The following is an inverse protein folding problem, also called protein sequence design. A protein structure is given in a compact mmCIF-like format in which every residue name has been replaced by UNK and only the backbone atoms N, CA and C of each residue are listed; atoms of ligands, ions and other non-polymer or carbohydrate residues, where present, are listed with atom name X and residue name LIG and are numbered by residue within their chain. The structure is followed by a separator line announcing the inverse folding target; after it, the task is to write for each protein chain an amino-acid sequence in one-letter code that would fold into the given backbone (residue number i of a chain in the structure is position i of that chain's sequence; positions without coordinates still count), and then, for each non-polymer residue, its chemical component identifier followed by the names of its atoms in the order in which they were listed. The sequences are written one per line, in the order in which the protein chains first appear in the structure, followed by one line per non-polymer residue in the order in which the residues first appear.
data_IF_533135095529
#
_entry.id   IF_533135095529
#
_cell.length_a   1.000
_cell.length_b   1.000
_cell.length_c   1.000
_cell.angle_alpha   90.00
_cell.angle_beta   90.00
_cell.angle_gamma   90.00
#
_symmetry.space_group_name_H-M   'P 1'
#
loop_
_entity.id
_entity.type
_entity.pdbx_description
1 polymer ?
#
# COMPACT_ATOMS: atom_id res chain seq x y z
N UNK A 1 17.41 -12.12 -0.52
CA UNK A 1 16.46 -12.35 -1.47
C UNK A 1 15.26 -11.39 -1.66
N UNK A 2 14.95 -10.73 -2.54
CA UNK A 2 13.13 -9.70 -2.06
C UNK A 2 11.76 -10.72 -1.61
N UNK A 3 11.21 -10.19 -0.98
CA UNK A 3 10.07 -10.62 -0.15
C UNK A 3 8.89 -10.55 -1.55
N UNK A 4 8.86 -8.96 -2.08
CA UNK A 4 8.20 -8.93 -2.93
C UNK A 4 8.78 -8.09 -4.14
N UNK A 5 7.86 -8.43 -4.93
CA UNK A 5 8.45 -7.87 -6.90
C UNK A 5 7.76 -6.84 -7.09
N UNK A 6 7.55 -5.56 -7.98
CA UNK A 6 6.69 -4.96 -8.90
C UNK A 6 6.44 -5.79 -10.20
N UNK A 7 5.76 -6.19 -10.71
CA UNK A 7 5.14 -7.28 -11.40
C UNK A 7 4.91 -6.27 -13.09
N UNK A 8 5.05 -4.73 -13.03
CA UNK A 8 5.10 -4.10 -14.05
C UNK A 8 5.43 -2.64 -13.20
N UNK A 9 6.02 -2.06 -14.49
CA UNK A 9 6.71 -0.44 -14.12
C UNK A 9 5.50 0.12 -13.58
N UNK A 10 5.89 1.21 -12.32
CA UNK A 10 5.20 2.29 -11.83
C UNK A 10 5.26 3.78 -11.67
N UNK A 11 5.11 4.45 -12.26
CA UNK A 11 5.27 6.25 -11.93
C UNK A 11 5.78 6.31 -10.81
N UNK A 12 6.62 7.14 -11.00
CA UNK A 12 7.43 7.83 -9.52
C UNK A 12 5.95 8.47 -9.02
N UNK A 13 5.85 7.97 -7.57
CA UNK A 13 5.03 8.78 -6.83
C UNK A 13 4.41 10.62 -6.48
N UNK A 14 6.01 10.67 -6.55
CA UNK A 14 5.85 12.52 -6.98
C UNK A 14 5.33 12.97 -8.11
N UNK A 15 4.22 13.95 -7.49
CA UNK A 15 3.81 14.90 -8.23
C UNK A 15 2.35 14.08 -8.79
N UNK A 16 1.97 12.75 -7.74
CA UNK A 16 0.51 11.89 -7.97
C UNK A 16 -0.26 12.77 -7.02
N UNK A 17 -1.73 12.69 -7.39
CA UNK A 17 -2.87 13.00 -6.62
C UNK A 17 -3.26 11.52 -5.80
N UNK A 18 -3.49 11.77 -4.57
CA UNK A 18 -3.98 10.77 -3.80
C UNK A 18 -4.20 9.15 -4.70
N UNK A 19 -5.83 9.68 -5.85
CA UNK A 19 -6.49 8.37 -6.57
C UNK A 19 -5.49 8.06 -7.40
N UNK A 20 -4.58 8.85 -7.79
CA UNK A 20 -3.47 8.13 -9.16
C UNK A 20 -2.40 6.88 -7.85
N UNK A 21 -2.09 8.22 -7.00
CA UNK A 21 -1.11 6.64 -6.31
C UNK A 21 -1.81 5.72 -5.98
N UNK A 22 -3.08 5.58 -5.33
CA UNK A 22 -3.55 4.43 -5.47
C UNK A 22 -4.36 3.54 -6.81
N UNK A 23 -4.10 4.55 -8.06
CA UNK A 23 -4.31 3.16 -9.32
C UNK A 23 -3.02 2.97 -9.80
N UNK A 24 -1.83 4.19 -9.79
CA UNK A 24 -0.81 3.64 -9.93
C UNK A 24 0.11 2.54 -9.51
N UNK A 25 -0.60 2.14 -8.31
CA UNK A 25 0.04 0.58 -7.36
C UNK A 25 -1.13 -0.24 -7.51
N UNK A 26 -1.91 0.23 -7.85
CA UNK A 26 -3.23 -0.72 -7.68
C UNK A 26 -2.17 -2.22 -8.89
N UNK A 27 -2.61 -3.69 -7.96
CA UNK A 27 -2.39 -4.76 -8.87
C UNK A 27 -0.88 -4.88 -9.26
N UNK A 28 -0.13 -3.54 -8.45
CA UNK A 28 1.58 -3.52 -9.17
C UNK A 28 2.29 -4.93 -8.41
N UNK A 29 2.13 -5.34 -7.21
CA UNK A 29 2.85 -5.53 -6.61
C UNK A 29 2.90 -7.41 -6.52
N UNK A 30 3.55 -7.99 -6.48
CA UNK A 30 3.48 -9.72 -6.45
C UNK A 30 4.53 -10.05 -4.98
N UNK A 31 3.74 -11.25 -4.47
CA UNK A 31 4.87 -12.32 -3.67
C UNK A 31 6.12 -12.90 -4.58
N UNK A 32 7.02 -12.45 -4.27
CA UNK A 32 8.11 -13.40 -5.19
C UNK A 32 8.05 -14.94 -5.04
N UNK A 33 8.23 -15.48 -6.44
CA UNK A 33 8.07 -16.93 -6.42
C UNK A 33 8.62 -17.62 -5.20
N UNK A 34 10.52 -17.01 -5.14
CA UNK A 34 11.08 -17.96 -4.08
C UNK A 34 10.78 -17.53 -2.40
N UNK A 35 9.35 -16.81 -2.47
CA UNK A 35 9.09 -16.35 -1.08
C UNK A 35 7.89 -17.09 -0.63
N UNK A 36 7.15 -17.82 -1.85
CA UNK A 36 5.87 -17.88 -1.69
C UNK A 36 5.92 -19.43 -0.62
N UNK A 37 6.38 -20.14 -0.56
CA UNK A 37 6.32 -21.48 -0.17
C UNK A 37 6.87 -21.10 1.36
N UNK A 38 7.79 -20.11 1.69
CA UNK A 38 8.01 -19.41 2.61
C UNK A 38 7.52 -18.98 3.50
N UNK A 39 6.58 -18.24 3.23
CA UNK A 39 5.82 -17.27 4.30
C UNK A 39 3.91 -18.19 3.85
N UNK A 40 4.00 -19.01 3.34
CA UNK A 40 2.71 -19.94 2.91
C UNK A 40 1.79 -19.78 4.88
N UNK A 41 0.87 -19.37 5.21
CA UNK A 41 0.41 -19.64 6.45
C UNK A 41 1.20 -19.14 7.27
N UNK A 42 2.11 -17.83 7.08
CA UNK A 42 2.59 -17.51 8.47
C UNK A 42 1.88 -15.78 8.53
N UNK A 43 1.98 -15.16 9.66
CA UNK A 43 1.64 -14.08 10.47
C UNK A 43 2.56 -12.97 9.72
N UNK A 44 2.39 -11.92 8.77
CA UNK A 44 3.29 -11.36 8.27
C UNK A 44 2.99 -9.96 9.01
N UNK A 45 3.90 -8.75 8.53
CA UNK A 45 4.12 -7.55 8.99
C UNK A 45 5.05 -6.93 7.75
N UNK A 46 4.04 -5.67 7.32
CA UNK A 46 4.51 -4.97 6.29
C UNK A 46 4.84 -3.59 6.91
N UNK A 47 6.14 -3.09 6.65
CA UNK A 47 6.47 -2.20 7.34
C UNK A 47 7.37 -0.86 6.44
N UNK A 48 6.56 0.48 6.66
CA UNK A 48 6.89 1.33 5.83
C UNK A 48 7.36 2.44 6.65
N UNK A 49 8.09 3.43 6.19
CA UNK A 49 8.67 4.77 7.22
C UNK A 49 7.04 5.48 7.38
N UNK A 50 6.75 5.91 5.75
CA UNK A 50 5.67 7.39 6.10
C UNK A 50 4.58 6.02 5.10
N UNK A 51 2.90 6.32 5.81
CA UNK A 51 1.80 6.40 5.35
C UNK A 51 1.19 7.45 4.71
N UNK A 52 0.86 7.58 3.18
CA UNK A 52 0.22 8.70 2.53
C UNK A 52 -1.11 8.21 2.54
N UNK A 53 -1.63 7.72 1.44
CA UNK A 53 -3.27 7.25 0.88
C UNK A 53 -3.23 5.67 1.43
N UNK A 54 -1.86 4.82 1.59
CA UNK A 54 -1.44 3.15 2.13
C UNK A 54 -1.67 2.85 0.64
N UNK A 55 -1.22 3.12 -0.41
CA UNK A 55 -1.45 2.33 -1.53
C UNK A 55 -0.32 1.46 -1.64
N UNK A 56 0.98 1.92 -1.29
CA UNK A 56 1.85 0.88 -0.93
C UNK A 56 1.70 -0.47 -0.28
N UNK A 57 1.31 -0.25 1.35
CA UNK A 57 0.35 -1.20 2.02
C UNK A 57 -0.65 -2.03 1.45
N UNK A 58 -1.59 -1.48 1.35
CA UNK A 58 -2.77 -2.23 0.60
C UNK A 58 -2.43 -2.99 -0.63
N UNK A 59 -1.58 -2.36 -1.69
CA UNK A 59 -0.84 -3.44 -2.60
C UNK A 59 0.03 -4.75 -2.09
N UNK A 60 0.66 -4.55 -1.32
CA UNK A 60 1.35 -5.27 -1.03
C UNK A 60 1.17 -6.56 0.37
N UNK A 61 -0.02 -6.12 1.19
CA UNK A 61 -1.02 -7.25 1.58
C UNK A 61 -1.90 -7.74 0.99
N UNK A 62 -2.36 -7.23 0.05
CA UNK A 62 -3.29 -7.93 -1.12
C UNK A 62 -2.09 -9.11 -2.01
N UNK A 63 -1.32 -8.81 -2.06
CA UNK A 63 0.27 -9.71 -2.97
C UNK A 63 0.66 -11.05 -1.75
N UNK A 64 0.51 -10.39 -0.68
CA UNK A 64 0.77 -11.43 0.60
C UNK A 64 -0.16 -12.27 0.34
N UNK A 65 -1.42 -11.83 0.88
CA UNK A 65 -2.45 -12.79 0.98
C UNK A 65 -3.12 -13.50 -0.19
N UNK A 66 -3.04 -13.36 -1.57
CA UNK A 66 -3.10 -13.56 -2.76
C UNK A 66 -1.89 -15.12 -2.98
N UNK A 67 -0.80 -14.59 -2.45
CA UNK A 67 0.57 -15.49 -2.08
C UNK A 67 0.06 -16.48 -1.66
N UNK A 68 -1.04 -16.24 -0.72
CA UNK A 68 -1.34 -17.74 0.53
C UNK A 68 -0.66 -17.31 2.00
N UNK A 69 0.07 -16.25 1.98
CA UNK A 69 0.49 -15.64 3.28
C UNK A 69 -0.63 -14.59 4.39
N UNK A 70 -0.13 -14.84 5.80
CA UNK A 70 -1.57 -14.31 6.31
C UNK A 70 -1.49 -14.74 7.99
N UNK A 71 -2.12 -13.99 8.49
CA UNK A 71 -2.68 -13.12 8.75
C UNK A 71 -1.66 -11.65 8.26
N UNK A 72 -2.11 -10.84 7.86
CA UNK A 72 -1.15 -9.43 7.40
C UNK A 72 -1.44 -8.29 7.82
N UNK A 73 -0.46 -7.48 8.58
CA UNK A 73 -1.01 -6.47 9.72
C UNK A 73 0.32 -5.05 8.49
N UNK A 74 -0.29 -3.79 9.03
CA UNK A 74 0.75 -2.95 8.91
C UNK A 74 1.35 -1.96 10.00
N UNK A 75 2.74 -1.50 9.79
CA UNK A 75 3.20 -0.83 10.44
C UNK A 75 3.86 0.33 9.79
N UNK A 76 3.43 1.78 10.56
CA UNK A 76 4.61 2.81 9.89
C UNK A 76 4.95 3.63 11.16
N UNK A 77 6.14 4.77 10.85
CA UNK A 77 6.53 5.68 11.98
C UNK A 77 5.81 6.76 11.79
N UNK A 78 5.03 7.31 10.63
CA UNK A 78 4.66 8.36 10.34
C UNK A 78 3.12 8.16 9.59
N UNK A 79 1.79 8.77 9.88
CA UNK A 79 0.73 9.04 8.76
C UNK A 79 0.71 10.21 8.70
N UNK A 80 -0.04 10.95 6.94
CA UNK A 80 0.15 11.89 7.01
C UNK A 80 -1.37 12.22 6.83
N UNK A 81 -1.92 13.70 7.17
CA UNK A 81 -3.33 13.45 7.51
C UNK A 81 -3.70 13.97 6.31
N UNK A 82 -4.96 13.57 5.66
CA UNK A 82 -6.20 13.92 5.11
C UNK A 82 -6.18 15.18 4.98
N UNK A 83 -5.60 15.94 4.77
CA UNK A 83 -6.04 17.47 4.91
C UNK A 83 -7.06 18.02 3.62
N UNK A 84 -7.21 16.95 2.27
CA UNK A 84 -8.13 17.31 1.48
C UNK A 84 -9.15 17.47 1.93
N UNK A 85 -9.79 16.50 2.85
CA UNK A 85 -11.51 16.28 3.57
C UNK A 85 -11.42 17.48 4.37
N UNK A 86 -10.36 18.00 5.08
CA UNK A 86 -11.00 18.94 6.09
C UNK A 86 -10.90 20.85 5.06
N UNK A 87 -9.73 20.27 4.18
CA UNK A 87 -10.34 21.81 3.42
C UNK A 87 -11.31 21.98 2.53
N UNK A 88 -12.07 20.67 2.05
CA UNK A 88 -13.38 20.81 1.69
C UNK A 88 -15.02 20.55 2.43
N UNK A 89 -14.36 20.49 3.69
CA UNK A 89 -15.61 21.16 4.06
C UNK A 89 -15.37 22.23 4.86
N UNK A 90 -13.88 23.01 5.22
CA UNK A 90 -14.12 24.75 5.22
C UNK A 90 -15.04 25.34 4.10
N UNK A 91 -14.54 24.66 2.99
CA UNK A 91 -14.81 25.37 1.77
C UNK A 91 -16.11 25.35 1.30
N UNK A 92 -16.60 24.17 1.78
CA UNK A 92 -18.42 24.22 1.50
C UNK A 92 -19.13 23.94 3.00
N UNK A 93 -19.44 24.74 3.58
CA UNK A 93 -20.23 23.90 5.20
C UNK A 93 -21.81 24.03 4.59
N UNK A 94 -22.26 22.80 5.09
CA UNK A 94 -23.34 21.86 4.68
C UNK A 94 -24.59 23.18 5.57
N UNK A 95 -25.36 23.06 4.77
CA UNK A 95 -26.52 24.31 4.86
C UNK A 95 -26.77 24.45 5.98
#
# INVERSE_FOLDING_TARGET
MPGLVLRRRVRDQAGLSATERESNLAGAVDLAPRAAARLAGLPCVVVDDIVTTGATLTDCARALAAGGAGPVVAATVAATSRHGAERARAEHPLP
#
